data_IF_929554429823
#
_entry.id   IF_929554429823
#
_cell.length_a   1.000
_cell.length_b   1.000
_cell.length_c   1.000
_cell.angle_alpha   90.00
_cell.angle_beta   90.00
_cell.angle_gamma   90.00
#
_symmetry.space_group_name_H-M   'P 1'
#
loop_
_entity.id
_entity.type
_entity.pdbx_description
1 polymer ?
#
# COMPACT_ATOMS: atom_id res chain seq x y z
N UNK A 1 -2.72 -10.06 -28.28
CA UNK A 1 -3.19 -10.68 -27.07
C UNK A 1 -1.97 -10.86 -26.01
N UNK A 2 -1.20 -10.69 -26.42
CA UNK A 2 0.22 -10.60 -24.68
C UNK A 2 -0.26 -9.47 -24.24
N UNK A 3 -0.31 -8.01 -24.90
CA UNK A 3 -0.41 -6.58 -24.03
C UNK A 3 -1.95 -6.89 -23.60
N UNK A 4 -2.59 -7.18 -23.60
CA UNK A 4 -4.10 -7.26 -23.09
C UNK A 4 -3.58 -8.34 -22.32
N UNK A 5 -3.40 -9.54 -21.54
CA UNK A 5 -3.23 -9.97 -20.54
C UNK A 5 -2.34 -9.68 -19.62
N UNK A 6 -1.02 -8.90 -20.11
CA UNK A 6 -0.27 -8.54 -18.74
C UNK A 6 -1.01 -7.04 -18.08
N UNK A 7 -1.65 -6.65 -18.95
CA UNK A 7 -2.48 -5.17 -18.38
C UNK A 7 -3.87 -5.74 -17.12
N UNK A 8 -4.23 -6.86 -18.14
CA UNK A 8 -5.15 -7.74 -16.91
C UNK A 8 -4.24 -8.10 -15.30
N UNK A 9 -3.21 -8.70 -15.56
CA UNK A 9 -2.61 -9.56 -14.47
C UNK A 9 -2.26 -8.52 -13.25
N UNK A 10 -2.00 -6.41 -14.08
CA UNK A 10 -1.38 -6.13 -13.03
C UNK A 10 -2.25 -5.47 -12.74
N UNK A 11 -3.30 -5.56 -13.23
CA UNK A 11 -4.65 -4.60 -12.57
C UNK A 11 -5.36 -5.86 -11.44
N UNK A 12 -5.10 -7.07 -11.84
CA UNK A 12 -5.53 -8.23 -10.76
C UNK A 12 -4.83 -7.89 -9.76
N UNK A 13 -3.56 -7.73 -9.54
CA UNK A 13 -2.30 -7.58 -8.47
C UNK A 13 -2.73 -6.50 -7.72
N UNK A 14 -2.69 -5.28 -8.17
CA UNK A 14 -3.35 -4.03 -7.58
C UNK A 14 -4.38 -4.12 -6.71
N UNK A 15 -5.48 -4.75 -7.60
CA UNK A 15 -6.84 -4.69 -6.46
C UNK A 15 -6.35 -5.90 -6.08
N UNK A 16 -5.81 -7.03 -5.70
CA UNK A 16 -5.39 -7.98 -4.73
C UNK A 16 -4.90 -7.38 -3.90
N UNK A 17 -4.17 -6.46 -3.99
CA UNK A 17 -3.08 -5.85 -3.23
C UNK A 17 -3.79 -5.09 -2.02
N UNK A 18 -4.94 -4.31 -2.30
CA UNK A 18 -6.10 -3.35 -1.49
C UNK A 18 -7.17 -3.87 -0.86
N UNK A 19 -7.38 -5.55 -1.66
CA UNK A 19 -8.30 -6.74 -0.69
C UNK A 19 -7.67 -7.18 0.22
N UNK A 20 -6.02 -7.25 0.51
CA UNK A 20 -5.59 -7.91 1.06
C UNK A 20 -4.70 -6.70 2.27
N UNK A 21 -5.26 -5.35 1.88
CA UNK A 21 -4.91 -4.24 3.02
C UNK A 21 -6.30 -4.07 3.32
N UNK A 22 -7.49 -4.10 2.69
CA UNK A 22 -8.68 -4.15 3.51
C UNK A 22 -8.97 -5.14 4.52
N UNK A 23 -8.42 -6.42 3.83
CA UNK A 23 -8.60 -7.64 4.96
C UNK A 23 -7.83 -7.67 5.88
N UNK A 24 -6.67 -7.02 6.00
CA UNK A 24 -6.04 -6.86 6.81
C UNK A 24 -5.98 -6.10 7.94
N UNK A 25 -6.41 -4.95 7.55
CA UNK A 25 -6.65 -3.62 8.58
C UNK A 25 -7.86 -4.18 9.04
N UNK A 26 -8.99 -4.98 8.78
CA UNK A 26 -10.15 -5.14 9.05
C UNK A 26 -10.47 -6.25 9.87
N UNK A 27 -8.99 -7.04 9.85
CA UNK A 27 -8.76 -8.68 10.75
C UNK A 27 -10.40 -9.34 10.69
N UNK A 28 -10.45 -10.32 9.68
CA UNK A 28 -10.51 -11.31 9.57
C UNK A 28 -8.99 -12.54 9.50
N UNK A 29 -8.82 -13.21 10.86
CA UNK A 29 -7.23 -14.18 11.25
C UNK A 29 -6.23 -12.84 9.90
N UNK A 30 -5.19 -12.67 11.42
CA UNK A 30 -4.11 -12.43 11.14
C UNK A 30 -2.62 -13.17 10.39
N UNK A 31 -3.48 -14.72 10.21
CA UNK A 31 -2.15 -15.69 9.98
C UNK A 31 -2.57 -16.18 8.65
N UNK A 32 -3.93 -16.25 8.10
CA UNK A 32 -4.78 -16.45 6.68
C UNK A 32 -4.89 -15.55 5.50
N UNK A 33 -4.49 -13.97 5.92
CA UNK A 33 -4.56 -12.90 5.31
C UNK A 33 -3.55 -12.94 3.60
N UNK A 34 -3.24 -14.00 2.93
CA UNK A 34 -3.01 -14.13 2.00
C UNK A 34 -3.32 -14.84 1.31
N UNK A 35 -5.01 -15.60 1.00
CA UNK A 35 -5.17 -16.34 -0.07
C UNK A 35 -5.08 -15.48 -1.50
N UNK A 36 -4.51 -13.72 -1.40
CA UNK A 36 -4.00 -13.88 -3.01
C UNK A 36 -2.61 -13.58 -2.86
N UNK A 37 -2.14 -13.67 -2.02
CA UNK A 37 -0.68 -15.12 -1.88
C UNK A 37 -0.83 -15.74 -2.41
N UNK A 38 -1.77 -16.36 -2.34
CA UNK A 38 -2.37 -17.56 -3.82
C UNK A 38 -2.17 -17.59 -5.10
N UNK A 39 -2.61 -16.09 -5.41
CA UNK A 39 -2.32 -15.87 -7.04
C UNK A 39 -1.12 -15.30 -7.24
N UNK A 40 -0.96 -13.91 -6.36
CA UNK A 40 0.17 -13.24 -6.61
C UNK A 40 1.36 -13.90 -6.44
N UNK A 41 1.51 -14.97 -4.92
CA UNK A 41 2.41 -16.32 -5.09
C UNK A 41 2.18 -17.24 -6.23
N UNK A 42 1.06 -17.47 -6.57
CA UNK A 42 0.84 -18.34 -7.50
C UNK A 42 1.99 -17.78 -9.11
N UNK A 43 2.24 -16.75 -9.20
CA UNK A 43 3.26 -16.13 -9.84
C UNK A 43 4.37 -16.23 -9.45
N UNK A 44 4.80 -16.26 -7.88
CA UNK A 44 6.10 -16.14 -7.01
C UNK A 44 6.62 -17.82 -6.82
N UNK A 45 5.79 -18.77 -7.52
CA UNK A 45 6.45 -20.19 -7.41
C UNK A 45 7.48 -20.24 -8.65
N UNK A 46 7.95 -19.18 -9.45
CA UNK A 46 9.38 -19.48 -10.26
C UNK A 46 10.26 -18.16 -9.67
N UNK A 47 10.82 -18.41 -8.70
CA UNK A 47 12.14 -18.20 -8.15
C UNK A 47 12.11 -17.16 -7.50
N UNK A 48 11.53 -16.63 -6.24
CA UNK A 48 12.19 -15.85 -5.08
C UNK A 48 13.60 -14.29 -5.98
N UNK A 49 12.99 -13.71 -6.57
CA UNK A 49 13.88 -12.98 -6.94
C UNK A 49 14.21 -12.33 -5.79
N UNK A 50 15.14 -11.26 -5.38
CA UNK A 50 15.95 -10.08 -4.74
C UNK A 50 13.99 -9.23 -4.58
N UNK A 51 14.12 -8.93 -6.16
CA UNK A 51 12.70 -7.73 -6.45
C UNK A 51 12.02 -7.92 -5.02
N UNK A 52 11.43 -9.37 -5.40
CA UNK A 52 10.15 -9.46 -4.68
C UNK A 52 10.11 -9.87 -3.18
N UNK A 53 11.87 -10.09 -2.88
CA UNK A 53 11.87 -10.17 -1.62
C UNK A 53 11.75 -8.32 -1.23
N UNK A 54 12.10 -7.54 -1.62
CA UNK A 54 12.12 -6.64 -1.46
C UNK A 54 10.58 -5.55 -1.40
N UNK A 55 10.07 -6.17 -2.62
CA UNK A 55 8.71 -5.61 -2.20
C UNK A 55 8.10 -5.68 -1.22
N UNK A 56 8.16 -7.45 -0.78
CA UNK A 56 7.22 -7.78 0.25
C UNK A 56 7.76 -7.25 1.43
N UNK A 57 8.91 -7.12 1.82
CA UNK A 57 9.65 -5.72 2.83
C UNK A 57 8.98 -4.66 3.02
N UNK A 58 9.05 -4.00 1.96
CA UNK A 58 8.21 -2.72 1.71
C UNK A 58 6.74 -2.41 2.31
N UNK A 59 5.70 -3.40 1.52
CA UNK A 59 4.61 -3.66 1.98
C UNK A 59 4.42 -4.29 3.38
N UNK A 60 5.76 -5.03 4.04
CA UNK A 60 5.29 -5.18 5.76
C UNK A 60 5.67 -3.80 6.64
N UNK A 61 6.47 -3.07 5.95
CA UNK A 61 6.65 -1.76 6.78
C UNK A 61 5.39 -1.13 6.18
N UNK A 62 4.97 -0.90 5.54
CA UNK A 62 4.09 -0.04 4.90
C UNK A 62 2.48 -0.34 6.17
N UNK A 63 2.56 -1.92 6.07
CA UNK A 63 1.31 -2.06 6.88
C UNK A 63 1.40 -2.25 8.34
N UNK A 64 2.77 -2.90 8.94
CA UNK A 64 3.00 -2.37 10.47
C UNK A 64 2.86 -0.95 10.83
N UNK A 65 3.22 -0.24 10.16
CA UNK A 65 3.13 1.10 10.76
C UNK A 65 1.62 1.51 10.54
N UNK A 66 0.84 1.16 9.80
CA UNK A 66 -0.45 1.48 9.41
C UNK A 66 -0.94 1.28 11.20
N UNK A 67 -0.94 -0.24 11.18
CA UNK A 67 -1.03 -0.72 12.21
C UNK A 67 -1.00 0.10 14.03
N UNK A 68 0.62 0.65 13.58
CA UNK A 68 1.21 1.49 14.88
C UNK A 68 0.22 2.52 15.00
N UNK A 69 -0.24 3.29 13.93
CA UNK A 69 -0.70 4.59 14.03
C UNK A 69 -2.18 4.88 13.46
N UNK A 70 -2.89 3.95 13.50
CA UNK A 70 -4.15 3.68 13.78
C UNK A 70 -4.93 2.87 14.40
N UNK A 71 -6.22 3.27 15.06
CA UNK A 71 -6.99 2.01 15.91
C UNK A 71 -7.60 0.94 14.91
N UNK A 72 -8.03 -0.40 15.64
CA UNK A 72 -9.03 -1.12 14.35
C UNK A 72 -10.02 -0.77 14.14
N UNK A 73 -10.78 0.34 14.82
CA UNK A 73 -12.02 0.49 14.78
C UNK A 73 -12.24 1.82 13.42
N UNK A 74 -11.05 3.01 13.50
CA UNK A 74 -10.70 3.92 12.30
C UNK A 74 -10.59 2.75 10.82
N UNK A 75 -9.39 1.64 10.93
CA UNK A 75 -9.24 0.76 10.13
C UNK A 75 -10.64 0.02 9.29
N UNK A 76 -11.42 -0.46 10.26
CA UNK A 76 -12.44 -1.23 9.84
C UNK A 76 -13.78 -0.07 8.89
N UNK A 77 -13.40 1.23 9.49
CA UNK A 77 -14.62 2.47 8.84
C UNK A 77 -13.59 2.80 7.62
N UNK A 78 -12.57 2.87 7.37
CA UNK A 78 -12.24 2.86 5.86
C UNK A 78 -12.09 2.10 5.34
N UNK A 79 -12.10 0.98 5.57
CA UNK A 79 -12.47 -0.19 4.79
C UNK A 79 -13.75 -0.08 4.33
N UNK A 80 -14.67 -0.05 5.30
CA UNK A 80 -16.19 0.43 4.90
C UNK A 80 -16.58 1.68 4.04
N UNK A 81 -15.68 2.30 3.83
CA UNK A 81 -15.78 3.46 2.61
C UNK A 81 -15.03 3.09 1.82
N UNK A 82 -14.11 2.15 1.38
CA UNK A 82 -13.80 1.54 0.41
C UNK A 82 -14.59 0.56 -0.49
N UNK A 83 -15.11 0.12 0.27
CA UNK A 83 -16.46 -1.26 -0.29
C UNK A 83 -17.21 -0.76 -0.55
N UNK A 84 -17.86 0.63 -0.37
CA UNK A 84 -18.92 1.32 -0.95
C UNK A 84 -18.60 2.49 -2.03
N UNK A 85 -17.33 2.86 -2.29
CA UNK A 85 -16.82 3.41 -3.18
C UNK A 85 -15.89 2.71 -4.33
N UNK A 86 -16.34 2.38 -5.45
CA UNK A 86 -15.09 1.39 -6.17
C UNK A 86 -14.21 2.03 -6.74
N UNK A 87 -14.62 2.95 -7.25
CA UNK A 87 -13.91 4.04 -8.20
C UNK A 87 -12.44 4.37 -7.04
N UNK A 88 -12.66 4.70 -5.61
CA UNK A 88 -11.81 5.28 -4.89
C UNK A 88 -10.86 3.99 -4.80
N UNK A 89 -11.36 3.11 -4.46
CA UNK A 89 -10.79 1.55 -3.94
C UNK A 89 -10.18 1.55 -5.18
N UNK A 90 -10.13 1.61 -6.83
CA UNK A 90 -9.23 0.85 -7.31
C UNK A 90 -8.28 1.72 -8.04
N UNK A 91 -8.45 3.23 -8.02
CA UNK A 91 -7.55 4.29 -7.63
C UNK A 91 -6.80 4.30 -6.71
N UNK A 92 -6.62 4.36 -5.30
CA UNK A 92 -6.10 4.36 -4.35
C UNK A 92 -5.22 3.10 -4.45
N UNK A 93 -5.72 1.79 -4.96
CA UNK A 93 -5.22 0.34 -5.04
C UNK A 93 -3.86 0.44 -6.02
N UNK A 94 -4.19 1.34 -7.21
CA UNK A 94 -3.09 1.10 -8.18
C UNK A 94 -1.96 2.36 -7.77
N UNK A 95 -2.31 3.29 -7.49
CA UNK A 95 -1.61 4.69 -6.78
C UNK A 95 0.12 4.13 -6.08
N UNK A 96 -1.36 3.50 -4.37
CA UNK A 96 -0.17 2.82 -3.60
C UNK A 96 0.59 1.95 -4.31
N UNK A 97 0.39 0.47 -4.70
CA UNK A 97 1.08 0.08 -5.22
C UNK A 97 2.13 0.21 -6.14
N UNK A 98 1.96 0.80 -6.95
CA UNK A 98 2.85 1.52 -8.04
C UNK A 98 3.98 2.50 -7.06
N UNK A 99 3.47 3.29 -6.52
CA UNK A 99 4.84 3.50 -5.74
C UNK A 99 5.49 3.08 -4.65
N UNK A 100 4.96 1.74 -3.94
CA UNK A 100 5.26 1.31 -3.02
C UNK A 100 6.57 0.37 -3.64
N UNK A 101 5.90 -0.29 -5.19
CA UNK A 101 7.00 -0.90 -5.71
C UNK A 101 7.86 -0.26 -5.98
N UNK A 102 8.08 1.43 -6.90
CA UNK A 102 9.04 1.93 -7.07
C UNK A 102 10.24 2.43 -6.45
N UNK A 103 9.40 2.49 -4.74
CA UNK A 103 10.61 2.85 -3.84
C UNK A 103 11.98 1.81 -3.96
N UNK A 104 13.27 2.76 -3.76
CA UNK A 104 14.55 1.56 -3.63
C UNK A 104 15.02 1.84 -2.53
N UNK A 105 13.93 2.14 -1.54
CA UNK A 105 14.44 2.00 -0.25
C UNK A 105 13.24 1.86 0.56
N UNK A 106 13.19 1.35 2.03
CA UNK A 106 12.32 1.29 3.10
C UNK A 106 11.95 1.95 4.09
N UNK A 107 12.61 3.64 3.61
CA UNK A 107 12.12 5.17 4.35
C UNK A 107 11.10 5.31 3.67
N UNK A 108 11.12 5.39 2.35
CA UNK A 108 9.74 5.78 1.99
C UNK A 108 8.50 5.01 2.21
N UNK A 109 8.11 3.67 2.08
CA UNK A 109 7.17 3.07 2.70
C UNK A 109 7.00 3.14 4.01
N UNK A 110 7.80 3.31 5.06
CA UNK A 110 7.35 3.81 6.43
C UNK A 110 6.79 5.44 6.32
N UNK A 111 7.36 5.93 5.55
CA UNK A 111 6.69 7.44 6.09
C UNK A 111 5.54 7.69 4.61
N UNK A 112 5.59 6.87 3.64
CA UNK A 112 3.77 7.25 3.48
C UNK A 112 2.73 6.34 3.73
N UNK A 113 3.38 5.35 4.77
CA UNK A 113 2.40 4.48 5.91
C UNK A 113 1.57 5.76 6.88
N UNK A 114 2.52 6.59 7.07
CA UNK A 114 2.26 7.86 8.13
C UNK A 114 1.60 8.76 7.48
N UNK A 115 1.78 9.16 6.61
CA UNK A 115 0.69 10.05 5.98
C UNK A 115 -0.75 9.23 5.39
N UNK A 116 -0.70 7.94 4.52
CA UNK A 116 -1.69 7.45 4.63
C UNK A 116 -2.78 7.07 5.57
N UNK A 117 -1.90 6.91 7.37
CA UNK A 117 -2.56 6.80 8.38
C UNK A 117 -3.24 8.27 8.90
N UNK A 118 -2.41 9.13 8.51
CA UNK A 118 -3.13 10.73 8.34
C UNK A 118 -4.79 10.69 7.47
N UNK A 119 -4.40 9.66 6.26
CA UNK A 119 -5.54 9.72 6.05
C UNK A 119 -6.79 8.97 6.23
N UNK A 120 -6.21 7.51 6.50
CA UNK A 120 -7.52 6.61 7.17
C UNK A 120 -8.04 7.31 8.63
N UNK A 121 -7.63 8.01 9.09
CA UNK A 121 -8.11 8.55 10.20
C UNK A 121 -8.81 10.32 10.35
N UNK A 122 -9.01 10.72 8.83
CA UNK A 122 -9.77 11.83 8.33
C UNK A 122 -8.89 13.11 8.85
N UNK A 123 -7.78 12.59 9.26
CA UNK A 123 -6.69 14.35 9.48
C UNK A 123 -6.15 14.94 8.72
N UNK A 124 -6.18 14.13 7.18
CA UNK A 124 -5.80 14.92 5.51
C UNK A 124 -7.44 14.50 4.73
N UNK A 125 -7.75 15.22 4.16
CA UNK A 125 -8.59 15.26 2.73
C UNK A 125 -7.67 14.38 1.42
N UNK A 126 -8.40 13.56 0.95
CA UNK A 126 -8.04 12.63 -0.58
C UNK A 126 -6.91 13.30 -1.52
N UNK A 127 -7.17 14.89 -1.31
CA UNK A 127 -6.13 15.47 -2.20
C UNK A 127 -5.19 15.83 -0.98
N UNK A 128 -4.94 16.23 0.07
CA UNK A 128 -3.62 16.66 -0.04
C UNK A 128 -2.85 15.28 0.40
N UNK A 129 -3.25 13.83 0.59
CA UNK A 129 -2.91 12.19 0.80
C UNK A 129 -2.45 12.38 -0.69
N UNK A 130 -2.94 12.47 -2.02
CA UNK A 130 -2.43 12.39 -3.32
C UNK A 130 -1.11 13.23 -2.80
N UNK A 131 -1.27 14.37 -2.84
CA UNK A 131 -0.04 15.69 -2.60
C UNK A 131 1.06 14.82 -2.59
N UNK A 132 0.93 14.30 -0.72
CA UNK A 132 2.03 14.11 -0.35
C UNK A 132 2.64 12.78 -0.83
N UNK A 133 1.50 11.70 -1.48
CA UNK A 133 2.25 10.65 -2.30
C UNK A 133 3.38 10.77 -3.36
N UNK A 134 2.83 11.83 -4.16
CA UNK A 134 3.60 12.10 -4.91
C UNK A 134 4.86 12.67 -4.34
N UNK A 135 4.81 13.74 -3.85
CA UNK A 135 6.05 14.31 -2.88
C UNK A 135 7.10 13.20 -2.15
N UNK A 136 6.60 12.77 -1.76
CA UNK A 136 7.43 11.58 -1.38
C UNK A 136 7.89 10.71 -2.08
N UNK A 137 7.31 10.41 -3.05
CA UNK A 137 7.80 10.07 -4.43
C UNK A 137 8.47 10.42 -5.23
N UNK A 138 8.82 11.43 -4.99
CA UNK A 138 9.85 12.40 -5.87
C UNK A 138 11.20 12.84 -5.22
N UNK A 139 11.16 13.09 -3.68
CA UNK A 139 12.21 13.21 -2.87
C UNK A 139 12.65 11.93 -2.34
N UNK A 140 14.60 12.84 -2.62
CA UNK A 140 14.99 11.69 -1.95
C UNK A 140 14.79 11.33 -0.34
N UNK A 141 14.52 10.18 0.17
CA UNK A 141 14.57 9.66 1.40
C UNK A 141 15.87 10.17 2.60
N UNK A 142 16.43 10.92 2.25
CA UNK A 142 17.29 11.89 3.32
C UNK A 142 17.23 12.71 3.46
N UNK A 143 16.11 13.38 2.38
CA UNK A 143 15.65 14.64 2.50
C UNK A 143 14.68 14.84 3.31
N UNK A 144 13.54 13.42 3.40
CA UNK A 144 12.55 13.24 4.05
C UNK A 144 12.81 12.95 5.39
N UNK A 145 13.88 12.54 5.65
CA UNK A 145 14.48 12.36 7.22
C UNK A 145 14.63 13.83 7.85
N UNK A 146 15.70 14.20 6.80
CA UNK A 146 16.31 15.27 7.53
C UNK A 146 14.83 16.74 7.77
N UNK A 147 14.32 16.55 7.16
CA UNK A 147 13.21 17.56 6.69
C UNK A 147 12.67 17.89 8.58
N UNK A 148 12.63 16.18 9.34
CA UNK A 148 12.01 16.41 10.79
C UNK A 148 12.98 16.84 11.35
N UNK A 149 14.93 17.05 11.17
CA UNK A 149 15.57 17.53 11.90
C UNK A 149 15.78 19.35 12.35
N UNK A 150 14.82 20.13 11.05
CA UNK A 150 15.13 21.12 10.73
C UNK A 150 13.56 21.94 11.82
N UNK A 151 12.68 21.40 11.72
CA UNK A 151 11.78 21.93 12.04
C UNK A 151 10.98 20.88 12.87
#
# INVERSE_FOLDING_TARGET
MKSKKVKEDSVNLAVGFVDGLIRFVSKTDALEVIPIAGTALKVVKLKDSLKEQNLRRKISIFIDTINDKSTEEERVKFSEKLKKDQDLRENLSGILFMHIDQYNDFSKPYILAKIFSCYITNKIRLEEFIKFLFAVGESSSLDLENFTQYY
#
